data_IF_852378481796
#
_entry.id   IF_852378481796
#
_cell.length_a   1.000
_cell.length_b   1.000
_cell.length_c   1.000
_cell.angle_alpha   90.00
_cell.angle_beta   90.00
_cell.angle_gamma   90.00
#
_symmetry.space_group_name_H-M   'P 1'
#
loop_
_entity.id
_entity.type
_entity.pdbx_description
1 polymer ?
#
# COMPACT_ATOMS: atom_id res chain seq x y z
N UNK A 1 31.54 32.81 29.78
CA UNK A 1 30.56 33.87 31.12
C UNK A 1 29.31 34.61 29.66
N UNK A 2 28.10 34.34 30.07
CA UNK A 2 27.47 35.26 29.25
C UNK A 2 27.14 35.51 27.95
N UNK A 3 26.13 34.70 27.70
CA UNK A 3 24.89 35.12 27.90
C UNK A 3 24.01 36.09 26.88
N UNK A 4 23.02 35.90 25.76
CA UNK A 4 21.85 36.28 25.95
C UNK A 4 21.48 37.19 24.78
N UNK A 5 20.51 36.65 23.50
CA UNK A 5 19.20 37.27 23.60
C UNK A 5 18.98 38.71 22.49
N UNK A 6 18.58 38.47 21.08
CA UNK A 6 17.64 39.04 20.86
C UNK A 6 17.42 40.59 19.93
N UNK A 7 17.11 40.54 18.95
CA UNK A 7 15.93 41.35 18.40
C UNK A 7 15.78 41.26 16.67
N UNK A 8 15.11 41.03 16.12
CA UNK A 8 13.96 40.99 15.64
C UNK A 8 13.92 42.20 14.40
N UNK A 9 13.17 41.73 12.72
CA UNK A 9 12.41 42.37 12.12
C UNK A 9 11.39 42.18 11.48
N UNK A 10 10.52 42.27 12.00
CA UNK A 10 8.84 41.79 11.63
C UNK A 10 8.50 42.47 9.67
N UNK A 11 7.72 41.94 8.58
CA UNK A 11 7.01 42.59 7.74
C UNK A 11 6.09 41.75 7.37
N UNK A 12 5.12 41.18 7.66
CA UNK A 12 4.09 41.96 7.40
C UNK A 12 3.15 41.81 5.95
N UNK A 13 3.11 40.74 5.57
CA UNK A 13 1.51 41.37 4.87
C UNK A 13 0.18 40.55 4.38
N UNK A 14 -0.52 41.17 5.47
CA UNK A 14 -2.23 40.34 5.23
C UNK A 14 -2.70 40.56 4.43
N UNK A 15 -3.47 39.91 3.78
CA UNK A 15 -4.59 39.99 3.18
C UNK A 15 -5.78 39.15 3.23
N UNK A 16 -6.64 38.97 3.97
CA UNK A 16 -7.73 38.18 4.38
C UNK A 16 -8.96 37.55 3.03
N UNK A 17 -9.17 36.64 3.02
CA UNK A 17 -10.48 35.73 2.35
C UNK A 17 -11.18 35.03 3.64
N UNK A 18 -11.83 35.20 4.29
CA UNK A 18 -12.57 34.64 4.88
C UNK A 18 -13.37 33.30 4.23
N UNK A 19 -13.78 32.06 4.54
CA UNK A 19 -14.27 30.86 3.56
C UNK A 19 -13.68 29.88 3.95
N UNK A 20 -14.62 28.98 4.98
CA UNK A 20 -14.90 27.47 5.14
C UNK A 20 -13.27 26.96 5.75
N UNK A 21 -13.20 26.62 6.54
CA UNK A 21 -12.05 25.92 7.61
C UNK A 21 -12.28 24.73 7.31
N UNK A 22 -11.58 23.91 6.64
CA UNK A 22 -11.70 22.77 6.20
C UNK A 22 -10.22 22.19 6.53
N UNK A 23 -9.76 21.72 7.66
CA UNK A 23 -8.49 21.28 8.72
C UNK A 23 -7.86 20.98 7.33
N UNK A 24 -6.77 21.71 7.04
CA UNK A 24 -5.54 21.37 5.83
C UNK A 24 -4.68 20.68 6.66
N UNK A 25 -4.42 19.45 6.52
CA UNK A 25 -3.56 18.32 7.17
C UNK A 25 -2.15 18.57 6.54
N UNK A 26 -1.54 19.23 7.10
CA UNK A 26 0.02 18.87 6.53
C UNK A 26 0.52 19.60 5.44
N UNK A 27 1.57 19.98 5.44
CA UNK A 27 2.67 21.14 4.61
C UNK A 27 2.37 20.39 2.99
N UNK A 28 1.85 20.51 1.55
CA UNK A 28 2.09 20.30 0.44
C UNK A 28 3.18 21.10 -0.06
N UNK A 29 3.92 20.71 -0.45
CA UNK A 29 4.64 21.31 -1.65
C UNK A 29 5.99 19.99 -2.03
N UNK A 30 6.52 19.26 -3.03
CA UNK A 30 6.30 20.33 -4.15
C UNK A 30 5.84 19.25 -5.37
N UNK A 31 5.02 19.20 -5.99
CA UNK A 31 4.36 18.61 -7.40
C UNK A 31 5.71 18.45 -8.03
N UNK A 32 6.23 16.79 -8.23
CA UNK A 32 6.87 16.41 -9.60
C UNK A 32 5.43 15.39 -10.18
N UNK A 33 5.28 16.19 -11.73
CA UNK A 33 3.82 15.53 -12.20
C UNK A 33 2.28 15.87 -11.85
N UNK A 34 1.64 16.38 -13.00
CA UNK A 34 0.57 17.11 -12.58
C UNK A 34 -0.29 15.63 -11.70
N UNK A 35 -1.12 15.97 -10.66
CA UNK A 35 -1.76 15.15 -10.18
C UNK A 35 -1.11 14.25 -8.93
N UNK A 36 0.51 13.91 -8.80
CA UNK A 36 0.89 14.02 -7.31
C UNK A 36 0.82 14.44 -6.07
N UNK A 37 0.46 14.13 -5.10
CA UNK A 37 0.48 14.38 -3.54
C UNK A 37 1.35 14.06 -2.79
N UNK A 38 2.46 14.84 -2.21
CA UNK A 38 3.66 14.43 -1.46
C UNK A 38 2.92 14.30 0.08
N UNK A 39 3.44 13.81 1.17
CA UNK A 39 2.89 14.20 2.60
C UNK A 39 4.10 13.66 3.06
N UNK A 40 5.50 14.69 3.86
CA UNK A 40 6.39 14.55 4.90
C UNK A 40 6.20 14.05 6.06
N UNK A 41 7.11 13.06 6.18
CA UNK A 41 6.72 13.02 7.65
C UNK A 41 8.06 12.51 8.15
N UNK A 42 7.65 13.29 9.42
CA UNK A 42 8.94 13.32 10.62
C UNK A 42 9.69 12.28 11.04
N UNK A 43 8.94 11.14 10.60
CA UNK A 43 9.41 9.80 11.34
C UNK A 43 8.52 8.54 11.01
N UNK A 44 9.21 7.15 10.91
CA UNK A 44 8.15 5.84 9.88
C UNK A 44 8.60 5.12 10.94
N UNK A 45 7.74 4.11 11.59
CA UNK A 45 8.29 3.17 12.84
C UNK A 45 7.34 2.10 11.85
N UNK A 46 7.92 1.17 11.53
CA UNK A 46 7.27 -0.04 11.69
C UNK A 46 7.16 -1.29 12.67
N UNK A 47 5.80 -1.02 12.99
CA UNK A 47 5.10 -1.94 14.20
C UNK A 47 4.98 -3.25 13.99
N UNK A 48 4.29 -3.32 12.68
CA UNK A 48 4.52 -4.73 12.36
C UNK A 48 4.87 -5.03 10.80
N UNK A 49 5.61 -6.31 10.59
CA UNK A 49 5.97 -6.59 9.44
C UNK A 49 5.89 -8.34 8.91
N UNK A 50 4.94 -8.98 8.08
CA UNK A 50 5.15 -10.37 8.07
C UNK A 50 5.07 -10.38 6.70
N UNK A 51 5.77 -11.76 6.11
CA UNK A 51 6.68 -12.62 5.13
C UNK A 51 6.02 -13.58 4.83
N UNK A 52 5.76 -13.93 3.53
CA UNK A 52 4.97 -15.10 3.48
C UNK A 52 4.91 -15.21 1.68
N UNK A 53 4.80 -16.73 0.97
CA UNK A 53 4.93 -16.89 -0.17
C UNK A 53 3.76 -17.78 -1.24
N UNK A 54 3.37 -16.66 -2.21
CA UNK A 54 2.62 -17.01 -2.61
C UNK A 54 2.81 -17.72 -4.10
N UNK A 55 2.35 -19.09 -4.05
CA UNK A 55 2.36 -19.81 -5.72
C UNK A 55 1.20 -19.63 -5.89
N UNK A 56 1.68 -19.79 -7.56
CA UNK A 56 0.67 -19.79 -8.70
C UNK A 56 -0.55 -20.88 -8.64
N UNK A 57 -1.99 -20.94 -8.81
CA UNK A 57 -2.12 -22.17 -8.55
C UNK A 57 -2.97 -21.79 -10.06
N UNK A 58 -2.77 -23.31 -10.87
CA UNK A 58 -2.75 -23.52 -12.53
C UNK A 58 -3.86 -22.60 -12.88
N UNK A 59 -3.31 -21.78 -14.18
CA UNK A 59 -3.79 -20.08 -15.15
C UNK A 59 -5.55 -20.59 -15.20
N UNK A 60 -6.15 -19.51 -14.63
CA UNK A 60 -7.41 -19.31 -14.81
C UNK A 60 -7.66 -18.38 -15.69
N UNK A 61 -8.12 -18.71 -16.74
CA UNK A 61 -8.45 -17.34 -17.83
C UNK A 61 -6.96 -17.03 -18.97
N UNK A 62 -6.86 -17.67 -20.34
CA UNK A 62 -6.41 -17.09 -21.00
C UNK A 62 -6.48 -15.38 -21.36
N UNK A 63 -5.99 -14.36 -21.30
CA UNK A 63 -6.01 -13.23 -21.83
C UNK A 63 -6.74 -13.33 -23.14
N UNK A 64 -7.51 -12.05 -23.25
CA UNK A 64 -7.70 -11.48 -24.68
C UNK A 64 -6.82 -10.45 -25.51
N UNK A 65 -5.50 -10.83 -25.33
CA UNK A 65 -4.75 -10.17 -25.96
C UNK A 65 -3.70 -11.00 -27.07
N UNK A 66 -3.70 -10.61 -28.06
CA UNK A 66 -3.09 -10.59 -29.21
C UNK A 66 -1.44 -11.73 -28.76
N UNK A 67 -1.57 -12.48 -29.18
CA UNK A 67 -0.30 -13.67 -28.84
C UNK A 67 1.01 -12.98 -29.31
N UNK A 68 1.66 -12.26 -30.00
CA UNK A 68 2.73 -11.47 -30.18
C UNK A 68 3.31 -10.63 -28.91
N UNK A 69 2.07 -9.92 -28.12
CA UNK A 69 2.46 -9.52 -26.62
C UNK A 69 2.57 -10.63 -25.58
N UNK A 70 1.91 -11.29 -25.37
CA UNK A 70 1.62 -12.43 -24.62
C UNK A 70 2.92 -13.16 -24.38
N UNK A 71 3.58 -13.77 -25.67
CA UNK A 71 4.88 -14.58 -25.78
C UNK A 71 6.00 -13.80 -25.54
N UNK A 72 6.30 -12.68 -25.84
CA UNK A 72 6.94 -11.64 -25.56
C UNK A 72 7.18 -11.64 -23.88
N UNK A 73 6.84 -11.63 -23.24
CA UNK A 73 6.63 -11.40 -21.76
C UNK A 73 6.18 -12.07 -20.87
N UNK A 74 5.52 -13.20 -21.21
CA UNK A 74 4.73 -14.36 -20.51
C UNK A 74 5.13 -15.79 -20.74
N UNK A 75 6.39 -16.05 -21.65
CA UNK A 75 6.91 -17.31 -22.06
C UNK A 75 7.45 -17.89 -20.56
N UNK A 76 7.41 -17.30 -19.67
CA UNK A 76 7.79 -17.57 -18.32
C UNK A 76 6.79 -18.18 -17.66
N UNK A 77 6.76 -19.21 -17.33
CA UNK A 77 5.28 -19.56 -16.33
C UNK A 77 5.73 -18.69 -15.11
N UNK A 78 3.75 -18.50 -14.40
CA UNK A 78 3.98 -17.33 -13.27
C UNK A 78 4.90 -17.95 -12.46
N UNK A 79 5.63 -17.32 -11.70
CA UNK A 79 6.68 -17.37 -10.30
C UNK A 79 5.53 -17.76 -8.84
N UNK A 80 6.28 -17.70 -7.86
CA UNK A 80 5.92 -18.67 -6.74
C UNK A 80 6.60 -16.25 -6.02
N UNK A 81 5.66 -15.60 -5.56
CA UNK A 81 5.48 -14.14 -5.14
C UNK A 81 5.93 -14.63 -3.74
N UNK A 82 6.97 -13.33 -3.24
CA UNK A 82 7.23 -13.22 -2.40
C UNK A 82 6.71 -12.09 -2.23
N UNK A 83 5.42 -12.16 -0.76
CA UNK A 83 4.89 -11.39 -0.71
C UNK A 83 5.73 -10.81 0.87
N UNK A 84 5.56 -9.23 1.02
CA UNK A 84 6.38 -8.62 2.52
C UNK A 84 4.60 -7.64 2.57
N UNK A 85 3.96 -7.62 3.80
CA UNK A 85 3.02 -6.90 4.61
C UNK A 85 3.11 -6.57 5.89
N UNK A 86 2.77 -4.71 6.06
CA UNK A 86 3.22 -4.42 7.42
C UNK A 86 2.33 -3.28 7.82
N UNK A 87 2.87 -3.03 8.79
CA UNK A 87 2.08 -1.66 9.66
C UNK A 87 3.02 -1.30 9.85
N UNK A 88 3.44 0.29 9.50
CA UNK A 88 4.13 1.62 9.67
C UNK A 88 3.08 2.95 10.39
N UNK A 89 3.46 3.28 11.94
CA UNK A 89 3.06 4.33 12.42
C UNK A 89 3.67 5.85 11.44
N UNK A 90 3.03 6.61 11.17
CA UNK A 90 3.79 7.98 10.18
C UNK A 90 3.47 9.03 11.02
N UNK A 91 4.49 9.69 11.47
CA UNK A 91 4.33 10.33 12.48
C UNK A 91 4.66 11.98 11.60
N UNK A 92 3.74 13.12 11.53
CA UNK A 92 3.79 13.62 10.64
C UNK A 92 4.64 15.67 11.61
N UNK A 93 4.93 16.09 10.86
CA UNK A 93 5.92 16.99 11.31
C UNK A 93 5.13 18.04 12.67
N UNK A 94 3.67 17.83 13.11
CA UNK A 94 3.05 18.73 14.21
C UNK A 94 3.01 17.14 14.81
N UNK A 95 4.14 15.88 15.24
CA UNK A 95 3.39 15.37 16.22
C UNK A 95 2.90 14.13 16.59
N UNK A 96 1.31 14.35 15.02
CA UNK A 96 0.39 13.80 14.95
C UNK A 96 0.73 12.48 14.49
N UNK A 97 0.55 11.23 14.69
CA UNK A 97 0.33 10.17 14.31
C UNK A 97 -0.51 9.51 13.50
N UNK A 98 -0.51 8.37 12.22
CA UNK A 98 -1.70 7.33 12.13
C UNK A 98 -0.83 6.31 11.35
N UNK A 99 -1.30 5.39 11.36
CA UNK A 99 -1.01 3.81 11.30
C UNK A 99 -1.64 3.90 9.84
N UNK A 100 -0.66 3.12 9.10
CA UNK A 100 -1.27 2.48 7.82
C UNK A 100 -0.09 1.60 7.56
N UNK A 101 -1.37 0.53 7.14
CA UNK A 101 -0.93 -0.65 6.06
C UNK A 101 -0.37 -0.24 4.47
N UNK A 102 0.89 -1.43 4.80
CA UNK A 102 1.95 -1.42 3.51
C UNK A 102 2.48 -3.24 3.18
N UNK A 103 1.68 -3.12 1.32
CA UNK A 103 2.28 -4.28 0.82
C UNK A 103 3.61 -3.97 -0.24
N UNK A 104 4.37 -5.49 -0.14
CA UNK A 104 4.82 -5.73 -1.27
C UNK A 104 4.89 -7.31 -1.76
N UNK A 105 5.24 -7.09 -3.05
CA UNK A 105 5.09 -8.36 -3.87
C UNK A 105 6.21 -8.28 -5.16
N UNK A 106 6.86 -9.53 -5.35
CA UNK A 106 8.14 -9.44 -5.63
C UNK A 106 8.21 -10.83 -6.68
N UNK A 107 8.50 -11.49 -7.84
CA UNK A 107 9.02 -12.79 -8.11
C UNK A 107 10.66 -13.19 -8.00
N UNK A 108 11.31 -11.97 -7.82
CA UNK A 108 12.74 -11.90 -7.64
C UNK A 108 13.74 -10.93 -8.97
N UNK A 109 12.70 -10.62 -9.47
CA UNK A 109 13.18 -9.74 -10.30
C UNK A 109 12.12 -8.61 -10.96
N UNK A 110 11.25 -8.32 -10.78
CA UNK A 110 10.00 -7.68 -10.81
C UNK A 110 9.68 -7.27 -9.32
N UNK A 111 8.76 -5.93 -9.06
CA UNK A 111 7.82 -5.68 -7.94
C UNK A 111 7.15 -5.25 -7.69
N UNK A 112 5.83 -4.96 -7.13
CA UNK A 112 4.92 -4.06 -7.14
C UNK A 112 4.74 -3.75 -5.62
N UNK A 113 4.69 -2.12 -5.24
CA UNK A 113 4.03 -2.35 -3.60
C UNK A 113 2.72 -1.01 -3.93
N UNK A 114 2.39 -0.70 -2.33
CA UNK A 114 1.62 -0.17 -2.50
C UNK A 114 1.09 0.21 -0.97
N UNK A 115 0.05 1.26 -0.55
CA UNK A 115 -0.04 1.47 0.93
C UNK A 115 -1.56 1.30 1.05
N UNK A 116 -1.89 0.84 1.96
CA UNK A 116 -3.39 0.62 2.37
C UNK A 116 -4.78 2.15 1.06
N UNK A 117 -5.94 2.07 0.73
CA UNK A 117 -6.37 3.06 0.09
C UNK A 117 -8.12 2.56 0.67
N UNK A 118 -8.00 1.32 0.81
CA UNK A 118 -9.56 0.82 1.62
C UNK A 118 -9.22 -0.04 2.43
N UNK A 119 -10.42 -0.53 3.35
CA UNK A 119 -10.31 -1.84 4.01
C UNK A 119 -12.08 -2.29 3.83
N UNK A 120 -11.94 -3.30 4.09
CA UNK A 120 -13.37 -3.97 4.57
C UNK A 120 -13.72 -5.03 5.47
N UNK A 121 -14.54 -5.40 6.11
CA UNK A 121 -14.77 -6.83 6.88
C UNK A 121 -14.89 -7.82 6.52
N UNK A 122 -14.34 -9.09 6.37
CA UNK A 122 -15.01 -10.31 6.58
C UNK A 122 -15.95 -10.55 7.17
N UNK A 123 -17.15 -10.83 7.17
CA UNK A 123 -18.08 -12.18 7.83
C UNK A 123 -18.50 -13.10 7.35
N UNK A 124 -18.70 -13.67 8.68
CA UNK A 124 -19.33 -15.43 8.25
C UNK A 124 -20.94 -15.52 8.24
N UNK A 125 -21.01 -16.68 8.16
CA UNK A 125 -22.93 -16.50 7.75
C UNK A 125 -23.53 -16.15 9.09
N UNK A 126 -22.94 -15.78 10.13
CA UNK A 126 -23.59 -15.45 11.59
C UNK A 126 -23.19 -13.70 11.55
N UNK A 127 -22.86 -13.16 10.62
CA UNK A 127 -22.22 -11.51 10.77
C UNK A 127 -21.27 -11.32 11.81
N UNK A 128 -20.52 -12.04 11.91
CA UNK A 128 -19.91 -11.78 12.99
C UNK A 128 -18.47 -11.66 11.75
N UNK A 129 -17.32 -10.43 12.35
CA UNK A 129 -16.13 -10.00 11.27
C UNK A 129 -15.71 -11.65 11.77
N UNK A 130 -14.82 -11.53 11.29
CA UNK A 130 -13.74 -13.07 11.07
C UNK A 130 -12.63 -12.47 10.15
N UNK A 131 -12.76 -11.33 9.57
CA UNK A 131 -11.20 -11.09 9.05
C UNK A 131 -11.88 -9.26 8.38
N UNK A 132 -10.37 -9.41 7.19
CA UNK A 132 -10.30 -7.86 6.79
C UNK A 132 -9.91 -8.23 5.11
N UNK A 133 -10.56 -7.65 4.71
CA UNK A 133 -9.60 -7.28 3.56
C UNK A 133 -9.07 -5.59 2.77
N UNK A 134 -7.91 -5.70 2.67
CA UNK A 134 -7.25 -4.28 2.29
C UNK A 134 -6.63 -4.44 0.99
N UNK A 135 -7.52 -3.20 0.40
CA UNK A 135 -6.93 -3.22 -0.48
C UNK A 135 -5.69 -1.58 -0.78
N UNK A 136 -4.25 -1.88 -1.34
CA UNK A 136 -3.48 -1.62 -1.87
C UNK A 136 -3.12 -1.03 -2.85
N UNK A 137 -3.25 0.24 -3.25
CA UNK A 137 -2.60 1.32 -4.54
C UNK A 137 -1.66 1.10 -4.94
N UNK A 138 -0.65 1.18 -6.14
CA UNK A 138 0.32 1.18 -6.39
C UNK A 138 0.82 2.46 -6.45
N UNK A 139 0.06 3.42 -6.69
CA UNK A 139 0.38 5.08 -6.91
C UNK A 139 0.47 5.48 -5.72
N UNK A 140 0.16 4.95 -4.21
CA UNK A 140 0.08 5.32 -2.97
C UNK A 140 1.16 4.70 -2.64
N UNK A 141 2.58 4.63 -1.89
CA UNK A 141 3.48 4.28 -1.50
C UNK A 141 4.74 5.08 -0.30
N UNK A 142 4.99 4.54 0.17
CA UNK A 142 6.53 5.15 1.10
C UNK A 142 7.79 5.64 0.14
N UNK A 143 7.94 6.47 0.09
CA UNK A 143 9.38 7.17 -0.03
C UNK A 143 10.14 7.75 0.35
N UNK A 144 11.44 7.28 0.53
CA UNK A 144 12.17 8.14 2.05
C UNK A 144 11.53 8.17 3.19
N UNK A 145 10.97 9.32 3.53
CA UNK A 145 10.78 9.62 4.68
C UNK A 145 8.81 10.57 4.22
N UNK A 146 8.41 10.27 3.17
CA UNK A 146 7.36 10.60 2.76
C UNK A 146 5.91 9.84 1.89
N UNK A 147 4.77 9.97 1.97
CA UNK A 147 3.87 9.34 1.45
C UNK A 147 3.92 9.73 0.14
N UNK A 148 3.67 8.99 -1.09
CA UNK A 148 3.82 10.06 -2.35
C UNK A 148 2.45 9.16 -2.72
N UNK A 149 1.19 9.85 -2.95
CA UNK A 149 0.22 9.58 -4.09
C UNK A 149 0.44 10.29 -5.46
N UNK A 150 0.70 9.40 -6.33
CA UNK A 150 0.75 9.09 -7.70
C UNK A 150 0.04 8.30 -8.62
N UNK A 151 -1.14 8.58 -9.21
CA UNK A 151 -2.09 7.60 -10.19
C UNK A 151 -1.80 7.93 -11.60
N UNK A 152 -0.81 8.59 -11.78
CA UNK A 152 -0.39 8.95 -13.57
C UNK A 152 -0.40 7.69 -14.72
N UNK A 153 0.10 6.77 -14.16
CA UNK A 153 -0.02 5.34 -14.69
C UNK A 153 -0.87 4.73 -14.29
N UNK A 154 -2.21 5.17 -13.71
CA UNK A 154 -3.32 3.92 -13.89
C UNK A 154 -3.43 3.66 -12.44
N UNK A 155 -4.52 2.80 -11.97
CA UNK A 155 -4.71 2.34 -10.50
C UNK A 155 -4.81 1.27 -11.03
N UNK A 156 -3.75 0.60 -9.99
CA UNK A 156 -3.17 -0.55 -9.70
C UNK A 156 -3.48 -0.97 -8.52
N UNK A 157 -4.44 -2.36 -8.22
CA UNK A 157 -4.57 -2.48 -6.76
C UNK A 157 -4.04 -4.07 -6.47
N UNK A 158 -3.31 -3.97 -5.50
CA UNK A 158 -3.13 -5.44 -4.98
C UNK A 158 -4.26 -5.55 -3.66
N UNK A 159 -4.87 -6.68 -3.74
CA UNK A 159 -5.78 -7.04 -2.34
C UNK A 159 -5.24 -8.03 -1.44
N UNK A 160 -5.43 -7.84 -0.27
CA UNK A 160 -5.04 -9.31 0.75
C UNK A 160 -5.73 -9.14 1.71
N UNK A 161 -6.75 -10.46 1.71
CA UNK A 161 -7.29 -10.93 2.25
C UNK A 161 -6.99 -11.71 3.63
N UNK A 162 -7.64 -11.51 4.93
CA UNK A 162 -7.40 -12.22 6.08
C UNK A 162 -8.29 -12.62 6.87
N UNK A 163 -8.31 -13.85 6.84
CA UNK A 163 -9.23 -14.57 7.80
C UNK A 163 -8.85 -14.94 9.47
N UNK A 164 -9.24 -14.84 10.36
CA UNK A 164 -8.66 -14.97 11.57
C UNK A 164 -9.91 -16.14 12.29
N UNK A 165 -8.99 -17.20 13.15
CA UNK A 165 -10.24 -17.77 14.19
C UNK A 165 -10.73 -17.00 15.00
N UNK A 166 -11.40 -16.91 16.36
CA UNK A 166 -11.56 -16.59 17.53
C UNK A 166 -10.39 -16.47 18.68
N UNK A 167 -9.39 -16.45 18.12
CA UNK A 167 -8.31 -16.43 19.16
C UNK A 167 -7.45 -15.58 18.48
N UNK A 168 -7.83 -15.14 16.97
CA UNK A 168 -7.29 -13.56 16.22
C UNK A 168 -5.69 -14.45 16.06
N UNK A 169 -5.81 -15.86 15.62
CA UNK A 169 -5.07 -16.54 14.83
C UNK A 169 -5.10 -16.44 13.38
N UNK A 170 -4.30 -16.19 11.94
CA UNK A 170 -4.39 -16.54 10.78
C UNK A 170 -4.94 -17.35 10.50
N UNK A 171 -6.24 -17.78 9.92
CA UNK A 171 -6.56 -19.28 9.19
C UNK A 171 -6.49 -19.28 7.68
N UNK A 172 -6.97 -18.19 6.93
CA UNK A 172 -7.04 -17.64 5.35
C UNK A 172 -6.65 -16.52 4.88
N UNK A 173 -5.66 -16.55 4.42
CA UNK A 173 -5.05 -15.61 3.51
C UNK A 173 -5.31 -15.95 2.07
N UNK A 174 -5.65 -14.68 1.01
CA UNK A 174 -5.98 -15.02 -0.17
C UNK A 174 -5.38 -13.52 -0.49
N UNK A 175 -4.82 -13.71 -1.88
CA UNK A 175 -4.20 -12.40 -2.74
C UNK A 175 -5.06 -11.99 -3.86
N UNK A 176 -5.12 -11.15 -4.27
CA UNK A 176 -5.67 -10.41 -5.72
C UNK A 176 -5.19 -9.48 -6.05
N UNK A 177 -5.26 -9.19 -7.59
CA UNK A 177 -4.92 -8.56 -8.27
C UNK A 177 -5.63 -7.85 -8.92
N UNK A 178 -5.68 -6.09 -9.24
CA UNK A 178 -6.79 -5.39 -10.34
C UNK A 178 -5.87 -4.40 -10.74
N UNK A 179 -6.30 -4.04 -12.07
CA UNK A 179 -5.48 -2.91 -12.83
C UNK A 179 -6.37 -2.45 -13.50
N UNK A 180 -6.54 -0.94 -13.50
CA UNK A 180 -6.74 0.14 -14.30
C UNK A 180 -5.44 0.74 -15.62
N UNK A 181 -5.24 0.23 -16.39
CA UNK A 181 -4.10 0.81 -17.13
C UNK A 181 -4.33 1.54 -18.07
N UNK A 182 -3.97 3.17 -18.06
CA UNK A 182 -4.21 3.99 -18.66
C UNK A 182 -2.90 4.05 -20.11
N UNK A 183 -2.21 3.76 -19.98
CA UNK A 183 -1.30 3.30 -21.15
C UNK A 183 0.37 3.45 -21.27
N UNK A 184 0.76 2.09 -22.05
CA UNK A 184 1.91 1.63 -21.49
C UNK A 184 1.67 0.46 -20.09
N UNK A 185 1.59 -0.78 -21.03
CA UNK A 185 1.40 -2.13 -20.34
C UNK A 185 2.68 -2.39 -19.41
N UNK A 186 1.98 -2.48 -17.64
CA UNK A 186 2.92 -2.68 -16.95
C UNK A 186 2.65 -4.25 -16.65
N UNK A 187 3.94 -5.14 -17.61
CA UNK A 187 3.51 -6.22 -18.20
C UNK A 187 3.67 -7.31 -17.10
N UNK A 188 4.50 -6.99 -16.00
CA UNK A 188 4.54 -7.47 -14.62
C UNK A 188 2.96 -7.53 -13.86
N UNK A 189 2.39 -6.46 -13.84
CA UNK A 189 1.24 -6.26 -12.99
C UNK A 189 0.06 -7.14 -13.28
N UNK A 190 0.01 -6.47 -15.08
CA UNK A 190 -1.06 -7.32 -16.13
C UNK A 190 -0.80 -8.66 -15.72
N UNK A 191 0.24 -9.52 -15.88
CA UNK A 191 0.50 -10.91 -15.02
C UNK A 191 -0.28 -11.43 -14.05
N UNK A 192 0.25 -10.34 -13.07
CA UNK A 192 -0.57 -10.77 -11.82
C UNK A 192 -2.19 -10.44 -11.95
N UNK A 193 -2.54 -9.99 -12.90
CA UNK A 193 -4.20 -9.96 -12.89
C UNK A 193 -4.40 -10.97 -13.51
N UNK A 194 -3.60 -11.56 -14.74
CA UNK A 194 -4.33 -12.81 -14.92
C UNK A 194 -3.81 -14.63 -14.41
N UNK A 195 -3.22 -14.24 -13.28
CA UNK A 195 -2.74 -15.49 -11.99
C UNK A 195 -3.15 -15.60 -11.27
N UNK A 196 -4.25 -16.27 -10.64
CA UNK A 196 -4.71 -16.66 -9.03
C UNK A 196 -3.36 -17.25 -8.80
N UNK A 197 -3.29 -16.37 -7.30
CA UNK A 197 -2.45 -17.14 -6.32
C UNK A 197 -3.03 -17.93 -5.01
N UNK A 198 -2.14 -18.60 -4.66
CA UNK A 198 -2.71 -19.19 -3.33
C UNK A 198 -1.48 -19.26 -1.95
N UNK A 199 -1.53 -18.49 -0.66
CA UNK A 199 -0.71 -18.16 -0.10
C UNK A 199 -0.16 -19.46 1.12
N UNK A 200 0.80 -19.85 0.83
CA UNK A 200 1.30 -20.69 2.02
C UNK A 200 1.79 -20.03 2.90
N UNK A 201 0.55 -20.41 4.07
CA UNK A 201 0.90 -19.97 5.69
C UNK A 201 2.16 -20.54 6.28
N UNK A 202 2.86 -21.93 5.81
CA UNK A 202 3.52 -22.50 6.42
C UNK A 202 5.19 -21.25 6.43
N UNK A 203 4.67 -20.54 5.04
CA UNK A 203 6.18 -19.79 4.88
C UNK A 203 6.14 -18.32 6.23
N UNK A 204 5.04 -18.34 6.73
CA UNK A 204 4.91 -17.21 6.76
C UNK A 204 5.75 -16.84 8.16
N UNK A 205 6.52 -15.77 8.20
CA UNK A 205 7.56 -15.53 9.52
C UNK A 205 6.69 -13.69 9.65
N UNK A 206 7.16 -13.51 10.81
CA UNK A 206 6.79 -11.92 11.05
C UNK A 206 7.51 -11.65 12.41
N UNK A 207 7.11 -10.07 12.40
CA UNK A 207 7.96 -9.32 13.69
C UNK A 207 7.00 -8.23 13.81
N UNK A 208 6.80 -7.76 15.39
CA UNK A 208 5.78 -6.83 15.75
C UNK A 208 4.52 -7.37 16.13
N UNK A 209 4.22 -6.38 16.91
CA UNK A 209 2.87 -6.75 17.75
C UNK A 209 1.35 -6.72 17.31
N UNK A 210 1.66 -4.84 16.41
CA UNK A 210 0.22 -4.78 16.14
C UNK A 210 -0.04 -4.87 14.74
N UNK A 211 -0.46 -6.21 14.23
CA UNK A 211 -1.30 -6.22 13.06
C UNK A 211 -2.45 -5.61 13.53
N UNK A 212 -2.98 -4.74 11.96
CA UNK A 212 -4.40 -3.74 12.36
C UNK A 212 -5.53 -4.58 12.65
N UNK A 213 -5.32 -5.96 13.63
CA UNK A 213 -6.26 -6.96 13.09
C UNK A 213 -6.44 -7.19 15.00
N UNK A 214 -6.76 -6.22 15.88
CA UNK A 214 -7.52 -6.48 17.12
C UNK A 214 -8.73 -5.20 17.15
N UNK A 215 -9.75 -5.33 16.72
CA UNK A 215 -10.76 -3.89 17.61
C UNK A 215 -10.31 -4.46 19.62
#
# INVERSE_FOLDING_TARGET
MTGKISKAISAFMLISCLGFTVPVWGAEQTVTKPGGITYEMQDIEVQYAASFTAYPVGNTAKPTVTTSVYDAVYSNAAKPLQVLYGVVKLTNMLGNFMTEEFISVSDGVNSARGLSNGFGPIYNSNMRIIGRETEFYTGKKLAEKSVVKDYSDGVKAIKLSREWDAFGNPIRFGIRFNGQFKTESDPFFQKLTETSYEIDLTTLRYVGKNQVVQP
#
